data_IF_028339121131
#
_entry.id   IF_028339121131
#
_cell.length_a   1.000
_cell.length_b   1.000
_cell.length_c   1.000
_cell.angle_alpha   90.00
_cell.angle_beta   90.00
_cell.angle_gamma   90.00
#
_symmetry.space_group_name_H-M   'P 1'
#
loop_
_entity.id
_entity.type
_entity.pdbx_description
1 polymer ?
#
# COMPACT_ATOMS: atom_id res chain seq x y z
N UNK A 1 -28.66 26.11 65.55
CA UNK A 1 -29.42 25.74 64.61
C UNK A 1 -28.96 26.00 63.20
N UNK A 2 -28.46 24.33 62.90
CA UNK A 2 -27.11 23.93 62.06
C UNK A 2 -27.96 24.25 60.74
N UNK A 3 -27.60 24.40 59.49
CA UNK A 3 -28.67 24.33 58.06
C UNK A 3 -28.26 23.28 57.81
N UNK A 4 -29.74 22.43 57.19
CA UNK A 4 -29.35 20.97 57.03
C UNK A 4 -28.58 20.84 55.59
N UNK A 5 -27.51 19.87 55.41
CA UNK A 5 -26.95 19.69 53.71
C UNK A 5 -27.67 19.20 52.85
N UNK A 6 -27.97 19.72 52.01
CA UNK A 6 -28.15 19.68 50.58
C UNK A 6 -27.83 19.00 49.76
N UNK A 7 -28.61 17.39 49.70
CA UNK A 7 -28.11 16.71 49.00
C UNK A 7 -27.61 16.70 47.52
N UNK A 8 -26.17 16.94 47.01
CA UNK A 8 -25.40 17.12 46.15
C UNK A 8 -26.20 16.60 45.11
N UNK A 9 -26.83 16.43 43.92
CA UNK A 9 -27.14 15.59 43.23
C UNK A 9 -26.19 14.82 42.13
N UNK A 10 -25.82 13.82 42.46
CA UNK A 10 -24.87 13.01 41.37
C UNK A 10 -25.48 12.85 40.13
N UNK A 11 -24.29 13.74 38.97
CA UNK A 11 -24.77 14.38 37.73
C UNK A 11 -24.06 12.83 36.97
N UNK A 12 -24.57 11.99 36.54
CA UNK A 12 -24.46 10.55 35.63
C UNK A 12 -24.03 11.54 34.27
N UNK A 13 -22.41 11.42 33.98
CA UNK A 13 -22.03 11.28 32.81
C UNK A 13 -22.26 10.16 31.86
N UNK A 14 -22.81 9.88 30.47
CA UNK A 14 -22.80 8.81 30.00
C UNK A 14 -22.20 9.49 28.66
N UNK A 15 -20.68 8.43 29.03
CA UNK A 15 -20.07 8.52 27.03
C UNK A 15 -20.11 8.10 26.45
N UNK A 16 -20.34 7.83 25.36
CA UNK A 16 -20.68 6.93 24.26
C UNK A 16 -18.93 6.95 23.41
N UNK A 17 -18.64 5.68 23.21
CA UNK A 17 -17.65 5.79 22.47
C UNK A 17 -17.49 5.45 21.85
N UNK A 18 -16.77 4.58 20.36
CA UNK A 18 -16.22 3.99 19.55
C UNK A 18 -15.24 2.62 20.10
N UNK A 19 -15.22 1.58 19.44
CA UNK A 19 -14.55 0.48 20.22
C UNK A 19 -12.88 0.77 19.82
N UNK A 20 -13.14 1.29 18.46
CA UNK A 20 -11.33 1.89 17.81
C UNK A 20 -11.32 3.13 18.48
N UNK A 21 -11.70 4.04 19.21
CA UNK A 21 -11.23 5.32 19.33
C UNK A 21 -9.87 5.19 20.27
N UNK A 22 -9.63 4.17 21.05
CA UNK A 22 -8.64 4.56 21.54
C UNK A 22 -7.24 4.27 20.71
N UNK A 23 -7.56 3.29 19.69
CA UNK A 23 -6.49 3.35 18.85
C UNK A 23 -6.30 4.04 18.08
N UNK A 24 -7.25 5.05 17.79
CA UNK A 24 -7.13 6.61 16.87
C UNK A 24 -6.37 7.23 17.82
N UNK A 25 -6.17 7.67 18.80
CA UNK A 25 -5.75 8.06 19.65
C UNK A 25 -4.29 8.16 19.70
N UNK A 26 -3.85 6.86 19.62
CA UNK A 26 -2.38 6.46 19.73
C UNK A 26 -2.42 6.86 18.44
N UNK A 27 -2.64 6.76 17.52
CA UNK A 27 -2.08 7.00 16.41
C UNK A 27 -2.06 8.54 16.45
N UNK A 28 -2.39 9.23 16.63
CA UNK A 28 -2.47 11.17 16.37
C UNK A 28 -1.43 11.38 18.16
N UNK A 29 -1.63 10.70 18.83
CA UNK A 29 0.04 11.05 19.90
C UNK A 29 1.06 10.03 19.06
N UNK A 30 1.10 9.34 18.33
CA UNK A 30 2.39 8.75 17.85
C UNK A 30 2.44 10.02 16.73
N UNK A 31 1.73 10.47 15.72
CA UNK A 31 1.71 11.18 14.96
C UNK A 31 2.16 13.10 15.34
N UNK A 32 2.02 13.26 16.79
CA UNK A 32 2.63 14.60 17.08
C UNK A 32 3.97 13.93 18.02
N UNK A 33 4.28 13.10 17.94
CA UNK A 33 5.89 13.05 19.08
C UNK A 33 6.72 13.19 17.65
N UNK A 34 7.95 13.53 18.66
CA UNK A 34 9.41 14.36 18.19
C UNK A 34 9.80 13.29 16.91
N UNK A 35 10.13 13.65 15.71
CA UNK A 35 10.42 12.97 14.51
C UNK A 35 9.59 12.91 13.78
N UNK A 36 8.46 12.20 14.52
CA UNK A 36 7.24 11.59 13.90
C UNK A 36 7.07 12.91 13.13
N UNK A 37 6.25 13.72 13.93
CA UNK A 37 5.61 15.16 13.00
C UNK A 37 6.69 15.43 11.71
N UNK A 38 8.07 15.74 11.47
CA UNK A 38 8.72 15.92 10.04
C UNK A 38 8.44 14.83 9.45
N UNK A 39 8.57 13.35 9.30
CA UNK A 39 8.17 12.55 8.96
C UNK A 39 7.17 12.84 8.40
N UNK A 40 5.87 13.39 8.58
CA UNK A 40 4.32 12.96 8.75
C UNK A 40 4.10 14.51 7.84
N UNK A 41 5.11 16.12 7.65
CA UNK A 41 5.01 16.79 7.21
C UNK A 41 5.40 16.23 5.76
N UNK A 42 6.45 15.44 5.77
CA UNK A 42 7.05 14.97 4.26
C UNK A 42 6.42 14.04 3.62
N UNK A 43 5.26 13.21 4.41
CA UNK A 43 4.23 12.79 3.80
C UNK A 43 3.70 12.65 2.68
N UNK A 44 3.00 14.20 3.07
CA UNK A 44 2.32 15.02 1.84
C UNK A 44 3.01 15.10 0.14
N UNK A 45 3.90 15.51 0.59
CA UNK A 45 5.09 15.71 -0.62
C UNK A 45 5.49 14.41 -1.15
N UNK A 46 5.26 13.45 -0.70
CA UNK A 46 5.91 11.83 -0.82
C UNK A 46 4.64 11.16 -1.78
N UNK A 47 3.43 11.35 -1.00
CA UNK A 47 2.15 11.21 -1.79
C UNK A 47 2.05 11.95 -3.17
N UNK A 48 2.07 13.13 -3.21
CA UNK A 48 1.84 14.03 -4.38
C UNK A 48 2.91 13.53 -5.89
N UNK A 49 4.53 13.28 -4.98
CA UNK A 49 5.23 12.75 -6.12
C UNK A 49 4.83 11.22 -6.65
N UNK A 50 4.19 10.27 -5.67
CA UNK A 50 4.00 9.34 -6.41
C UNK A 50 2.62 8.97 -6.93
N UNK A 51 1.82 10.03 -6.85
CA UNK A 51 0.27 10.39 -7.44
C UNK A 51 0.88 11.02 -8.74
N UNK A 52 1.74 11.92 -9.19
CA UNK A 52 2.34 12.53 -10.50
C UNK A 52 3.02 11.57 -11.03
N UNK A 53 3.59 10.41 -10.60
CA UNK A 53 4.95 9.17 -11.28
C UNK A 53 3.51 8.40 -11.80
N UNK A 54 2.45 8.26 -10.93
CA UNK A 54 1.41 7.50 -11.54
C UNK A 54 0.54 7.57 -12.71
N UNK A 55 0.35 9.61 -12.79
CA UNK A 55 -0.76 9.34 -13.77
C UNK A 55 0.51 9.41 -14.82
N UNK A 56 1.87 9.81 -14.71
CA UNK A 56 3.05 9.83 -16.09
C UNK A 56 3.25 8.65 -16.74
N UNK A 57 3.62 7.68 -15.58
CA UNK A 57 3.65 6.21 -16.05
C UNK A 57 3.39 5.10 -15.92
N UNK A 58 2.36 5.16 -15.35
CA UNK A 58 1.20 4.60 -15.26
C UNK A 58 -0.54 4.22 -15.24
N UNK A 59 -0.29 5.38 -16.44
CA UNK A 59 -1.74 5.57 -17.33
C UNK A 59 -3.07 6.08 -16.26
N UNK A 60 -2.63 6.86 -15.02
CA UNK A 60 -3.41 7.09 -14.13
C UNK A 60 -4.18 7.96 -14.64
N UNK A 61 -3.77 9.08 -15.73
CA UNK A 61 -4.24 10.42 -16.17
C UNK A 61 -5.76 10.27 -16.67
N UNK A 62 -6.00 9.30 -16.95
CA UNK A 62 -7.38 8.89 -17.23
C UNK A 62 -7.65 6.99 -16.87
N UNK A 63 -9.64 7.45 -16.92
CA UNK A 63 -10.06 6.25 -16.40
C UNK A 63 -10.05 5.40 -17.91
N UNK A 64 -9.62 4.20 -18.24
CA UNK A 64 -9.23 3.25 -19.15
C UNK A 64 -10.27 2.44 -19.07
N UNK A 65 -10.79 1.89 -17.47
CA UNK A 65 -12.32 0.98 -17.63
C UNK A 65 -13.36 1.53 -17.10
N UNK A 66 -14.43 1.27 -17.55
CA UNK A 66 -15.91 1.97 -17.52
C UNK A 66 -16.07 1.41 -16.43
N UNK A 67 -15.61 0.07 -15.48
CA UNK A 67 -16.46 -0.54 -14.05
C UNK A 67 -15.65 0.28 -13.18
N UNK A 68 -15.82 0.44 -11.92
CA UNK A 68 -15.40 0.71 -10.90
C UNK A 68 -14.18 0.03 -9.96
N UNK A 69 -15.11 -1.01 -10.22
CA UNK A 69 -14.22 -1.89 -9.45
C UNK A 69 -13.20 -2.65 -10.41
N UNK A 70 -12.98 -2.58 -11.61
CA UNK A 70 -11.88 -2.87 -12.27
C UNK A 70 -10.92 -1.41 -12.40
N UNK A 71 -11.36 -0.22 -12.15
CA UNK A 71 -10.31 1.07 -11.73
C UNK A 71 -9.74 0.49 -10.46
N UNK A 72 -10.47 0.08 -9.47
CA UNK A 72 -9.86 0.10 -8.10
C UNK A 72 -8.92 -1.04 -7.96
N UNK A 73 -9.29 -2.26 -9.02
CA UNK A 73 -7.95 -3.23 -8.83
C UNK A 73 -6.41 -2.79 -9.79
N UNK A 74 -7.33 -1.86 -10.99
CA UNK A 74 -5.80 -1.38 -11.15
C UNK A 74 -5.02 -0.39 -10.37
N UNK A 75 -5.61 0.42 -9.73
CA UNK A 75 -5.13 1.44 -9.04
C UNK A 75 -4.42 0.55 -7.94
N UNK A 76 -4.73 -0.70 -7.23
CA UNK A 76 -4.75 -1.11 -6.00
C UNK A 76 -3.18 -2.00 -6.82
N UNK A 77 -2.91 -2.65 -7.43
CA UNK A 77 -2.28 -3.31 -7.98
C UNK A 77 -0.90 -2.72 -8.76
N UNK A 78 -1.50 -1.47 -8.91
CA UNK A 78 -0.08 -0.44 -9.80
C UNK A 78 0.29 0.23 -8.25
N UNK A 79 -0.14 0.41 -7.35
CA UNK A 79 0.35 0.76 -6.11
C UNK A 79 1.12 -0.35 -5.13
N UNK A 80 0.79 -1.41 -5.29
CA UNK A 80 0.84 -2.42 -4.92
C UNK A 80 2.46 -2.69 -5.46
N UNK A 81 2.40 -2.59 -7.00
CA UNK A 81 3.68 -2.78 -7.62
C UNK A 81 4.53 -2.02 -7.18
N UNK A 82 4.40 -0.67 -7.41
CA UNK A 82 4.78 0.48 -6.66
C UNK A 82 5.73 0.26 -5.48
N UNK A 83 4.71 0.12 -4.46
CA UNK A 83 5.53 -0.33 -3.43
C UNK A 83 6.68 -1.54 -3.02
N UNK A 84 6.60 -2.52 -3.95
CA UNK A 84 7.12 -3.90 -3.76
C UNK A 84 8.64 -3.19 -4.10
N UNK A 85 8.59 -2.57 -5.86
CA UNK A 85 9.71 -1.87 -6.29
C UNK A 85 10.53 -0.96 -5.05
N UNK A 86 9.63 -0.49 -4.76
CA UNK A 86 10.49 0.41 -3.38
C UNK A 86 11.37 -0.35 -2.25
N UNK A 87 10.58 -1.48 -1.85
CA UNK A 87 11.00 -2.52 -0.69
C UNK A 87 12.19 -3.70 -1.39
N UNK A 88 12.34 -3.62 -2.12
CA UNK A 88 13.41 -4.96 -3.17
C UNK A 88 14.89 -3.32 -3.25
N UNK A 89 14.14 -2.33 -4.02
CA UNK A 89 15.53 -1.08 -4.08
C UNK A 89 16.23 -0.58 -2.38
N UNK A 90 14.75 -0.90 -1.48
CA UNK A 90 15.46 -0.80 0.10
C UNK A 90 16.10 -1.88 0.59
N UNK A 91 15.91 -3.23 0.35
CA UNK A 91 16.22 -4.39 0.60
C UNK A 91 18.10 -4.30 0.70
N UNK A 92 18.07 -4.26 -1.12
CA UNK A 92 19.62 -3.96 -1.90
C UNK A 92 20.01 -2.74 -1.42
N UNK A 93 19.71 -1.87 -1.05
CA UNK A 93 20.74 -0.93 -0.33
C UNK A 93 21.16 -1.27 0.95
N UNK A 94 20.55 -2.03 1.74
CA UNK A 94 20.73 -2.22 2.84
C UNK A 94 21.81 -3.43 3.36
N UNK A 95 22.59 -3.88 1.46
CA UNK A 95 22.57 -5.49 1.53
C UNK A 95 21.93 -6.99 2.06
N UNK A 96 20.57 -6.69 1.84
CA UNK A 96 19.72 -7.73 2.25
C UNK A 96 19.39 -8.45 1.66
N UNK A 97 20.07 -8.51 0.33
CA UNK A 97 19.66 -9.35 -1.26
C UNK A 97 20.42 -9.74 -1.34
N UNK A 98 21.13 -10.72 -1.83
CA UNK A 98 22.15 -11.26 -2.23
C UNK A 98 21.79 -11.11 -3.91
N UNK A 99 23.38 -11.11 -4.76
CA UNK A 99 23.04 -11.19 -6.18
C UNK A 99 21.98 -12.21 -6.60
N UNK A 100 20.75 -11.36 -7.59
CA UNK A 100 19.85 -12.38 -8.08
C UNK A 100 20.72 -13.96 -9.41
N UNK A 101 20.54 -14.78 -8.62
CA UNK A 101 21.14 -15.56 -9.55
C UNK A 101 19.59 -15.73 -10.90
N UNK A 102 20.00 -15.24 -11.63
CA UNK A 102 19.38 -14.50 -12.77
C UNK A 102 19.16 -15.79 -13.81
N UNK A 103 20.44 -16.75 -14.10
CA UNK A 103 20.28 -18.35 -14.65
C UNK A 103 18.74 -18.88 -14.11
N UNK A 104 18.14 -19.07 -12.93
CA UNK A 104 16.70 -19.33 -12.93
C UNK A 104 15.83 -19.14 -13.76
N UNK A 105 15.30 -17.58 -13.43
CA UNK A 105 14.68 -17.14 -14.89
C UNK A 105 14.94 -17.01 -16.19
N UNK A 106 16.27 -16.70 -16.82
CA UNK A 106 16.78 -17.09 -17.89
C UNK A 106 16.39 -18.53 -18.34
N UNK A 107 16.93 -19.43 -17.79
CA UNK A 107 16.09 -20.99 -17.97
C UNK A 107 15.05 -21.61 -17.97
N UNK A 108 14.32 -20.49 -17.04
CA UNK A 108 12.72 -20.63 -17.28
C UNK A 108 12.01 -20.20 -18.27
N UNK A 109 12.74 -19.17 -18.75
CA UNK A 109 12.24 -17.78 -19.81
C UNK A 109 12.44 -19.56 -21.22
N UNK A 110 13.71 -19.51 -21.37
CA UNK A 110 14.29 -20.13 -22.42
C UNK A 110 13.49 -21.44 -22.61
N UNK A 111 13.40 -21.98 -21.72
CA UNK A 111 12.46 -23.37 -21.44
C UNK A 111 11.09 -22.84 -21.93
N UNK A 112 10.40 -21.91 -21.73
CA UNK A 112 8.65 -21.48 -22.32
C UNK A 112 8.68 -20.60 -23.52
N UNK A 113 10.06 -20.26 -23.85
CA UNK A 113 10.16 -20.39 -25.57
C UNK A 113 10.39 -21.28 -26.16
N UNK A 114 11.02 -22.26 -25.76
CA UNK A 114 11.09 -23.99 -26.16
C UNK A 114 9.72 -24.27 -26.55
N UNK A 115 9.15 -24.06 -25.16
CA UNK A 115 7.49 -24.57 -25.58
C UNK A 115 6.87 -24.19 -26.16
N UNK A 116 6.73 -22.65 -26.29
CA UNK A 116 5.88 -22.21 -27.17
C UNK A 116 6.59 -22.80 -28.77
N UNK A 117 8.09 -22.98 -29.24
CA UNK A 117 8.31 -23.12 -30.33
C UNK A 117 8.03 -24.39 -30.47
N UNK A 118 8.01 -25.35 -29.98
CA UNK A 118 7.34 -26.66 -30.25
C UNK A 118 6.02 -26.95 -30.23
N UNK A 119 5.54 -25.82 -29.83
CA UNK A 119 3.70 -26.11 -30.21
C UNK A 119 2.86 -25.71 -31.28
N UNK A 120 3.82 -24.39 -31.99
CA UNK A 120 3.87 -24.16 -33.18
C UNK A 120 4.09 -24.60 -34.21
N UNK A 121 5.04 -25.89 -34.13
CA UNK A 121 5.92 -26.75 -35.08
C UNK A 121 4.95 -28.07 -35.05
N UNK A 122 4.56 -28.37 -34.32
CA UNK A 122 3.40 -29.97 -34.22
C UNK A 122 1.91 -29.34 -34.55
N UNK A 123 1.81 -28.42 -34.85
CA UNK A 123 0.42 -27.72 -35.53
C UNK A 123 0.60 -27.50 -36.86
N UNK A 124 1.39 -27.47 -37.06
CA UNK A 124 2.30 -27.38 -38.94
C UNK A 124 2.41 -28.75 -39.30
N UNK A 125 2.72 -30.00 -38.45
CA UNK A 125 2.98 -31.08 -38.95
C UNK A 125 1.41 -32.44 -38.82
N UNK A 126 0.70 -31.88 -38.69
CA UNK A 126 -1.11 -32.18 -38.28
C UNK A 126 -1.45 -31.95 -39.92
N UNK A 127 -0.78 -31.66 -40.79
CA UNK A 127 -1.89 -31.21 -42.05
C UNK A 127 -0.86 -31.58 -43.48
#
# INVERSE_FOLDING_TARGET
MYPSAQRVKAVKKTVTRHIGEPYLEICEEIRHTVGMKEWYEKRKESIERIFGTAKEFHGMRYTRYNYKALMEMKVGLTFACMNLKKLAKMKKRKGLLDPVDTSFLLNSFRNLIRSLKKKSVSEVLVF
#
